data_IF_935688203469
#
_entry.id   IF_935688203469
#
_cell.length_a   1.000
_cell.length_b   1.000
_cell.length_c   1.000
_cell.angle_alpha   90.00
_cell.angle_beta   90.00
_cell.angle_gamma   90.00
#
_symmetry.space_group_name_H-M   'P 1'
#
loop_
_entity.id
_entity.type
_entity.pdbx_description
1 polymer ?
#
# COMPACT_ATOMS: atom_id res chain seq x y z
N UNK A 1 -33.80 -31.94 -38.79
CA UNK A 1 -33.72 -31.43 -37.45
C UNK A 1 -32.49 -31.32 -37.06
N UNK A 2 -31.73 -32.56 -36.66
CA UNK A 2 -30.40 -32.38 -36.36
C UNK A 2 -29.34 -31.17 -36.76
N UNK A 3 -29.35 -30.98 -37.94
CA UNK A 3 -28.24 -29.75 -38.16
C UNK A 3 -28.69 -28.57 -37.66
N UNK A 4 -30.02 -28.20 -37.33
CA UNK A 4 -30.46 -27.12 -36.29
C UNK A 4 -30.33 -27.31 -35.07
N UNK A 5 -30.10 -28.41 -33.80
CA UNK A 5 -29.92 -28.56 -32.84
C UNK A 5 -28.27 -28.50 -32.65
N UNK A 6 -27.54 -29.05 -33.44
CA UNK A 6 -26.16 -28.74 -33.77
C UNK A 6 -25.85 -27.41 -33.20
N UNK A 7 -26.54 -26.55 -34.43
CA UNK A 7 -26.27 -25.33 -34.09
C UNK A 7 -26.36 -24.74 -33.07
N UNK A 8 -27.40 -24.52 -32.74
CA UNK A 8 -28.19 -24.44 -31.20
C UNK A 8 -26.78 -24.61 -30.17
N UNK A 9 -26.70 -26.32 -30.32
CA UNK A 9 -24.99 -26.48 -29.16
C UNK A 9 -23.94 -25.54 -29.24
N UNK A 10 -23.55 -25.54 -30.35
CA UNK A 10 -22.27 -24.41 -30.81
C UNK A 10 -22.53 -23.16 -30.17
N UNK A 11 -23.80 -22.30 -30.31
CA UNK A 11 -24.11 -20.79 -30.04
C UNK A 11 -24.27 -21.13 -28.22
N UNK A 12 -24.78 -22.03 -27.84
CA UNK A 12 -24.96 -22.28 -26.02
C UNK A 12 -23.28 -22.12 -25.60
N UNK A 13 -22.26 -22.88 -26.20
CA UNK A 13 -21.04 -23.18 -25.77
C UNK A 13 -20.22 -21.96 -26.12
N UNK A 14 -20.58 -21.42 -27.12
CA UNK A 14 -19.86 -19.91 -27.73
C UNK A 14 -20.55 -19.07 -26.47
N UNK A 15 -21.41 -18.63 -26.07
CA UNK A 15 -22.12 -17.92 -25.40
C UNK A 15 -21.22 -18.79 -23.77
N UNK A 16 -21.60 -19.55 -23.32
CA UNK A 16 -20.85 -19.81 -22.20
C UNK A 16 -18.91 -19.56 -22.19
N UNK A 17 -18.18 -19.80 -23.34
CA UNK A 17 -17.35 -19.62 -22.96
C UNK A 17 -16.70 -17.78 -22.90
N UNK A 18 -17.54 -17.34 -24.17
CA UNK A 18 -17.50 -15.32 -23.71
C UNK A 18 -17.73 -15.32 -21.90
N UNK A 19 -18.73 -15.57 -21.86
CA UNK A 19 -19.21 -15.24 -20.60
C UNK A 19 -17.57 -15.95 -19.44
N UNK A 20 -17.23 -16.90 -19.66
CA UNK A 20 -16.18 -17.10 -18.68
C UNK A 20 -14.67 -16.64 -18.81
N UNK A 21 -14.50 -16.24 -19.88
CA UNK A 21 -13.46 -15.33 -20.28
C UNK A 21 -13.70 -13.54 -19.67
N UNK A 22 -15.20 -13.00 -20.13
CA UNK A 22 -15.32 -11.80 -19.41
C UNK A 22 -15.61 -11.89 -18.00
N UNK A 23 -16.00 -12.88 -17.32
CA UNK A 23 -15.86 -13.11 -15.57
C UNK A 23 -14.31 -13.01 -15.49
N UNK A 24 -13.57 -13.98 -16.23
CA UNK A 24 -12.32 -13.82 -15.46
C UNK A 24 -11.75 -12.67 -15.68
N UNK A 25 -11.53 -11.93 -17.14
CA UNK A 25 -10.87 -10.92 -17.11
C UNK A 25 -11.58 -9.70 -16.24
N UNK A 26 -12.64 -9.53 -15.92
CA UNK A 26 -13.43 -8.81 -14.38
C UNK A 26 -12.22 -9.23 -13.22
N UNK A 27 -12.56 -10.27 -13.01
CA UNK A 27 -11.78 -10.97 -11.59
C UNK A 27 -10.12 -10.62 -11.91
N UNK A 28 -9.61 -10.35 -12.75
CA UNK A 28 -8.46 -9.93 -12.86
C UNK A 28 -8.15 -8.65 -12.83
N UNK A 29 -9.14 -7.72 -12.87
CA UNK A 29 -8.79 -6.49 -13.05
C UNK A 29 -9.41 -5.55 -11.96
N UNK A 30 -8.48 -6.14 -10.94
CA UNK A 30 -8.25 -5.75 -9.69
C UNK A 30 -6.99 -4.70 -9.42
N UNK A 31 -7.49 -2.97 -8.84
CA UNK A 31 -6.31 -2.56 -8.89
C UNK A 31 -5.83 -2.82 -7.78
N UNK A 32 -4.30 -3.32 -7.82
CA UNK A 32 -3.41 -3.41 -7.02
C UNK A 32 -2.20 -3.20 -6.76
N UNK A 33 -1.68 -1.72 -7.54
CA UNK A 33 -0.86 -1.58 -7.40
C UNK A 33 -1.06 0.18 -7.26
N UNK A 34 -0.20 0.67 -6.00
CA UNK A 34 -0.51 2.04 -5.93
C UNK A 34 1.18 2.92 -5.69
N UNK A 35 1.14 3.72 -7.07
CA UNK A 35 2.80 4.22 -6.66
C UNK A 35 3.05 5.19 -5.64
N UNK A 36 3.92 5.21 -5.18
CA UNK A 36 4.73 6.67 -4.23
C UNK A 36 5.68 7.67 -5.01
N UNK A 37 4.69 8.64 -5.02
CA UNK A 37 5.16 9.40 -5.84
C UNK A 37 5.79 11.42 -4.60
N UNK A 38 6.93 11.15 -4.74
CA UNK A 38 7.43 12.61 -3.73
C UNK A 38 7.74 13.50 -4.16
N UNK A 39 7.62 15.22 -3.99
CA UNK A 39 7.72 16.00 -4.20
C UNK A 39 8.96 16.90 -3.74
N UNK A 40 9.65 17.27 -4.40
CA UNK A 40 10.75 18.68 -3.57
C UNK A 40 10.21 19.59 -3.87
N UNK A 41 10.79 20.48 -2.70
CA UNK A 41 10.41 22.22 -2.90
C UNK A 41 10.63 22.50 -4.43
N UNK A 42 11.45 22.07 -4.86
CA UNK A 42 11.94 22.31 -6.42
C UNK A 42 10.88 21.84 -7.74
N UNK A 43 9.58 21.84 -6.73
CA UNK A 43 8.28 20.85 -7.61
C UNK A 43 8.79 19.74 -8.27
N UNK A 44 10.01 18.97 -8.32
CA UNK A 44 10.85 18.00 -9.03
C UNK A 44 9.67 16.49 -8.18
N UNK A 45 9.48 15.58 -8.82
CA UNK A 45 8.76 14.52 -8.68
C UNK A 45 10.20 13.39 -8.84
N UNK A 46 9.67 12.51 -7.87
CA UNK A 46 10.23 11.16 -8.25
C UNK A 46 9.68 9.76 -8.01
N UNK A 47 9.25 9.14 -8.29
CA UNK A 47 8.72 7.99 -8.26
C UNK A 47 9.74 6.73 -7.36
N UNK A 48 8.99 6.38 -6.43
CA UNK A 48 9.72 4.98 -5.45
C UNK A 48 9.36 3.63 -6.23
N UNK A 49 9.70 2.59 -6.58
CA UNK A 49 8.49 1.05 -5.97
C UNK A 49 8.38 1.22 -4.82
N UNK A 50 7.49 0.33 -4.14
CA UNK A 50 7.26 -0.30 -2.95
C UNK A 50 6.03 -1.34 -3.04
N UNK A 51 5.71 -1.83 -1.66
CA UNK A 51 4.68 -3.10 -2.07
C UNK A 51 4.12 -2.79 -0.50
N UNK A 52 2.74 -3.06 -1.08
CA UNK A 52 1.64 -2.41 -0.32
C UNK A 52 1.34 -3.07 1.02
N UNK A 53 1.26 -3.03 2.61
CA UNK A 53 1.04 -3.75 3.44
C UNK A 53 0.08 -4.92 3.11
N UNK A 54 0.22 -6.12 4.08
CA UNK A 54 -1.01 -7.19 4.24
C UNK A 54 -2.13 -7.21 5.32
N UNK A 55 -1.50 -6.02 5.72
CA UNK A 55 -2.31 -5.28 6.92
C UNK A 55 -2.81 -3.91 7.28
N UNK A 56 -3.64 -3.31 7.74
CA UNK A 56 -4.03 -1.52 7.55
C UNK A 56 -5.36 -1.80 6.63
N UNK A 57 -5.88 -0.67 6.01
CA UNK A 57 -6.51 -0.42 4.69
C UNK A 57 -6.20 -0.22 3.55
N UNK A 58 -6.71 -0.58 2.72
CA UNK A 58 -6.89 0.03 1.41
C UNK A 58 -6.73 1.39 0.96
N UNK A 59 -5.87 1.92 0.19
CA UNK A 59 -5.78 2.91 -0.48
C UNK A 59 -6.93 3.86 -1.00
N UNK A 60 -7.58 5.22 -0.91
CA UNK A 60 -9.07 4.85 -1.30
C UNK A 60 -8.24 5.29 -3.14
N UNK A 61 -9.75 5.30 -4.01
CA UNK A 61 -9.02 5.28 -5.31
C UNK A 61 -8.64 6.59 -5.84
N UNK A 62 -8.38 7.57 -5.06
CA UNK A 62 -7.73 9.02 -5.21
C UNK A 62 -6.34 8.82 -4.73
N UNK A 63 -6.25 8.22 -3.88
CA UNK A 63 -4.61 8.16 -2.95
C UNK A 63 -4.65 8.85 -1.70
N UNK A 64 -3.44 8.79 -1.00
CA UNK A 64 -3.28 9.84 -0.14
C UNK A 64 -2.18 10.48 -0.45
N UNK A 65 -2.86 11.80 -0.12
CA UNK A 65 -0.88 13.12 -0.41
C UNK A 65 -1.39 13.83 1.29
N UNK A 66 0.16 13.78 1.28
CA UNK A 66 0.39 14.44 2.62
C UNK A 66 1.59 14.90 2.48
N UNK A 67 1.86 15.69 3.82
CA UNK A 67 3.50 16.00 3.76
C UNK A 67 4.11 14.61 4.72
N UNK A 68 5.62 14.50 4.35
CA UNK A 68 6.87 13.38 4.99
C UNK A 68 7.50 14.04 5.83
N UNK A 69 7.09 13.32 7.15
CA UNK A 69 7.97 13.90 8.49
C UNK A 69 8.47 12.55 8.59
N UNK A 70 10.24 12.71 9.06
CA UNK A 70 11.23 11.70 9.74
C UNK A 70 10.47 11.46 11.03
N UNK A 71 10.41 10.51 11.53
CA UNK A 71 10.13 10.04 13.07
C UNK A 71 10.79 10.35 13.55
N UNK A 72 10.43 10.49 15.16
CA UNK A 72 11.35 10.77 16.26
C UNK A 72 10.69 9.83 17.43
N UNK A 73 12.11 9.13 17.90
CA UNK A 73 13.07 8.39 17.40
C UNK A 73 12.75 7.33 16.06
N UNK A 74 13.87 7.74 14.91
CA UNK A 74 14.09 7.22 13.71
C UNK A 74 13.78 6.08 13.53
N UNK A 75 13.78 4.91 14.26
CA UNK A 75 13.18 3.69 14.12
C UNK A 75 12.21 2.96 14.97
N UNK A 76 11.13 4.34 15.31
CA UNK A 76 10.10 3.99 16.26
C UNK A 76 9.55 2.61 17.08
N UNK A 77 10.84 2.66 17.11
CA UNK A 77 11.04 1.39 18.56
C UNK A 77 10.56 1.70 19.83
N UNK A 78 9.92 3.34 20.01
CA UNK A 78 9.42 3.27 20.76
C UNK A 78 8.67 4.57 20.27
N UNK A 79 7.38 5.28 21.48
CA UNK A 79 6.39 6.22 21.29
C UNK A 79 7.24 6.96 20.56
N UNK A 80 7.02 7.69 19.18
CA UNK A 80 7.53 9.13 18.43
C UNK A 80 6.61 10.25 18.87
N UNK A 81 7.32 11.17 18.44
CA UNK A 81 6.56 12.29 18.74
C UNK A 81 5.56 12.40 17.22
N UNK A 82 3.97 13.24 17.77
CA UNK A 82 3.38 13.19 16.99
C UNK A 82 3.29 14.66 16.02
N UNK A 83 2.74 14.60 15.28
CA UNK A 83 2.77 15.13 13.66
C UNK A 83 3.07 16.63 14.29
N UNK A 84 3.49 18.04 13.23
CA UNK A 84 3.27 19.20 13.87
C UNK A 84 2.03 19.68 13.15
N UNK A 85 0.85 19.46 14.38
CA UNK A 85 -0.34 20.10 14.11
C UNK A 85 -0.36 21.71 14.97
N UNK A 86 -0.52 22.65 13.61
CA UNK A 86 -0.38 23.76 13.42
C UNK A 86 -2.54 23.65 13.73
N UNK A 87 -2.88 24.67 15.02
CA UNK A 87 -3.90 24.59 14.77
C UNK A 87 -4.91 25.00 14.06
N UNK A 88 -5.69 23.96 13.23
CA UNK A 88 -7.04 24.59 12.36
C UNK A 88 -6.20 23.97 10.90
N UNK A 89 -5.11 23.70 11.13
CA UNK A 89 -4.58 22.75 9.60
C UNK A 89 -4.66 21.20 9.69
N UNK A 90 -5.54 21.30 8.32
CA UNK A 90 -5.95 19.47 8.37
C UNK A 90 -4.68 18.86 7.31
N UNK A 91 -3.21 19.61 7.61
CA UNK A 91 -2.32 18.73 7.33
C UNK A 91 -2.57 17.06 7.17
N UNK A 92 -3.08 16.60 6.33
CA UNK A 92 -2.29 15.41 6.32
C UNK A 92 -1.07 14.95 6.67
N UNK A 93 -0.87 13.94 7.36
CA UNK A 93 1.11 14.09 7.90
C UNK A 93 1.03 12.10 7.80
N UNK A 94 2.30 12.05 6.80
CA UNK A 94 2.99 10.41 6.85
C UNK A 94 4.03 10.67 7.07
N UNK A 95 4.27 9.46 8.44
CA UNK A 95 5.90 9.17 8.66
C UNK A 95 6.57 8.60 8.57
N UNK A 96 7.40 8.97 8.00
CA UNK A 96 9.03 8.21 7.43
C UNK A 96 9.79 7.61 8.91
N UNK A 97 9.76 6.44 8.74
CA UNK A 97 10.42 5.80 8.98
C UNK A 97 11.58 4.74 9.46
N UNK A 98 12.54 4.61 10.14
CA UNK A 98 13.92 3.87 9.38
C UNK A 98 13.90 2.68 9.67
N UNK A 99 14.03 1.42 9.01
CA UNK A 99 13.72 -0.09 9.35
C UNK A 99 14.42 -0.97 10.05
N UNK A 100 15.78 -0.05 10.02
CA UNK A 100 16.70 -0.61 10.97
C UNK A 100 16.25 -0.79 12.71
N UNK A 101 16.09 -1.88 13.65
CA UNK A 101 15.65 -2.70 14.92
C UNK A 101 14.26 -3.31 14.44
N UNK A 102 13.63 -3.42 15.78
CA UNK A 102 12.22 -3.99 15.66
C UNK A 102 11.34 -4.57 14.58
N UNK A 103 10.18 -5.23 15.18
CA UNK A 103 8.98 -5.94 13.78
C UNK A 103 8.48 -4.35 13.65
N UNK A 104 7.84 -4.20 12.33
CA UNK A 104 7.12 -3.56 11.93
C UNK A 104 6.14 -3.07 12.30
N UNK A 105 5.31 -4.29 12.87
CA UNK A 105 4.16 -4.14 13.62
C UNK A 105 4.21 -3.17 15.24
N UNK A 106 5.39 -2.78 15.47
CA UNK A 106 5.64 -2.13 16.76
C UNK A 106 5.99 -0.65 15.83
N UNK A 107 6.53 -0.07 15.01
CA UNK A 107 6.94 0.85 14.21
C UNK A 107 5.78 1.31 13.96
N UNK A 108 4.24 0.33 12.88
CA UNK A 108 3.29 0.64 12.68
C UNK A 108 2.30 1.07 14.00
N UNK A 109 2.38 0.35 15.29
CA UNK A 109 1.48 0.69 16.40
C UNK A 109 2.07 1.96 16.83
N UNK A 110 3.33 2.38 16.97
CA UNK A 110 3.60 3.53 17.37
C UNK A 110 3.18 4.85 16.79
N UNK A 111 3.30 4.62 15.30
CA UNK A 111 2.85 5.69 14.33
C UNK A 111 1.51 6.05 14.36
N UNK A 112 0.56 4.98 14.71
CA UNK A 112 -1.37 5.14 15.15
C UNK A 112 -0.92 5.52 16.14
N UNK A 113 -0.33 5.44 17.41
CA UNK A 113 -0.58 5.94 18.58
C UNK A 113 -0.01 6.95 18.76
N UNK A 114 0.79 8.14 17.40
CA UNK A 114 0.97 9.23 17.33
C UNK A 114 0.10 9.95 16.06
N UNK A 115 -0.99 9.43 15.70
CA UNK A 115 -2.05 10.10 15.08
C UNK A 115 -1.13 10.42 13.49
N UNK A 116 -0.51 9.81 13.08
CA UNK A 116 -0.39 9.49 11.99
C UNK A 116 -1.29 9.21 10.69
N UNK A 117 -1.82 9.25 9.56
CA UNK A 117 -2.65 8.79 8.55
C UNK A 117 -2.11 8.04 7.70
N UNK A 118 -0.35 7.94 7.91
CA UNK A 118 0.02 6.66 7.11
C UNK A 118 1.29 6.64 7.49
N UNK A 119 1.88 5.18 7.91
CA UNK A 119 3.61 5.18 7.91
C UNK A 119 4.56 4.60 6.22
N UNK A 120 5.63 5.39 6.27
CA UNK A 120 6.47 4.74 5.17
C UNK A 120 7.70 4.11 5.50
N UNK A 121 8.01 2.73 5.92
CA UNK A 121 8.95 2.42 6.33
C UNK A 121 10.04 2.21 5.57
N UNK A 122 10.87 3.14 5.28
CA UNK A 122 12.27 3.03 4.11
C UNK A 122 13.07 2.36 4.72
N UNK A 123 14.19 1.54 4.25
CA UNK A 123 15.45 1.15 5.07
C UNK A 123 16.65 1.62 3.79
N UNK A 124 17.86 1.84 4.69
CA UNK A 124 19.08 2.03 4.29
C UNK A 124 19.97 1.69 3.68
N UNK A 125 20.24 0.36 3.79
CA UNK A 125 21.41 -0.40 3.69
C UNK A 125 21.53 -2.25 2.59
N UNK A 126 20.86 -1.97 1.25
CA UNK A 126 20.06 -2.89 0.64
C UNK A 126 19.24 -1.97 -0.30
N UNK A 127 18.67 -2.66 -1.45
CA UNK A 127 17.97 -2.45 -2.84
C UNK A 127 16.68 -3.51 -2.97
N UNK A 128 15.98 -4.51 -2.17
CA UNK A 128 15.47 -5.60 -2.55
C UNK A 128 13.63 -5.56 -1.92
N UNK A 129 13.23 -6.69 -2.44
CA UNK A 129 11.86 -6.41 -1.72
C UNK A 129 11.39 -7.30 -0.67
N UNK A 130 10.73 -7.04 0.36
CA UNK A 130 9.88 -7.14 1.51
C UNK A 130 8.67 -6.50 1.56
N UNK A 131 7.65 -7.87 1.66
CA UNK A 131 6.28 -7.95 2.66
C UNK A 131 6.75 -7.70 3.85
N UNK A 132 6.11 -6.78 4.66
CA UNK A 132 5.65 -6.47 6.13
C UNK A 132 4.60 -7.81 6.33
N UNK A 133 4.75 -8.70 6.58
CA UNK A 133 3.97 -9.76 7.44
C UNK A 133 4.82 -10.36 8.84
N UNK A 134 3.49 -9.85 9.36
CA UNK A 134 3.32 -10.63 11.28
C UNK A 134 3.72 -11.62 11.32
N UNK A 135 4.99 -11.87 11.65
CA UNK A 135 5.84 -13.32 12.17
C UNK A 135 5.88 -14.08 11.27
N UNK A 136 7.62 -14.25 10.97
CA UNK A 136 8.23 -15.34 10.25
C UNK A 136 7.95 -15.70 9.18
N UNK A 137 8.76 -15.30 8.41
CA UNK A 137 10.12 -16.10 7.12
C UNK A 137 11.05 -14.98 6.81
N UNK A 138 12.36 -15.03 6.29
CA UNK A 138 13.48 -14.29 5.81
C UNK A 138 13.24 -13.35 4.69
N UNK A 139 14.06 -12.13 4.94
CA UNK A 139 14.92 -12.00 4.54
C UNK A 139 14.19 -10.78 3.25
N UNK A 140 15.50 -9.26 3.81
CA UNK A 140 15.80 -8.00 2.50
C UNK A 140 14.86 -7.75 1.91
N UNK A 141 14.88 -5.82 1.65
CA UNK A 141 14.40 -4.64 2.07
C UNK A 141 14.05 -3.95 1.47
N UNK A 142 12.72 -3.11 1.90
CA UNK A 142 12.42 -1.82 0.82
C UNK A 142 11.20 -1.08 1.50
N UNK A 143 10.74 0.16 0.74
CA UNK A 143 10.01 0.78 1.28
C UNK A 143 8.61 0.38 1.12
N UNK A 144 7.54 0.31 2.68
CA UNK A 144 6.26 -0.04 2.60
C UNK A 144 5.51 0.79 3.19
N UNK A 145 4.50 1.04 2.48
CA UNK A 145 3.26 2.37 3.20
C UNK A 145 2.10 1.29 3.97
N UNK A 146 1.95 2.02 4.58
CA UNK A 146 0.56 1.30 5.63
C UNK A 146 -0.39 2.59 5.99
N UNK A 147 -1.40 2.41 5.51
CA UNK A 147 -2.83 3.35 6.02
C UNK A 147 -3.12 3.00 7.71
N UNK A 148 -2.68 4.16 7.88
CA UNK A 148 -3.32 3.93 9.15
C UNK A 148 -4.67 4.33 9.79
N UNK A 149 -5.48 3.78 10.35
CA UNK A 149 -6.60 4.26 10.47
C UNK A 149 -6.57 5.31 12.07
N UNK A 150 -6.66 6.51 11.90
CA UNK A 150 -6.59 7.69 12.92
C UNK A 150 -8.59 7.15 13.39
N UNK A 151 -8.42 7.24 15.03
CA UNK A 151 -9.57 7.66 15.48
C UNK A 151 -9.85 9.28 15.31
#
# INVERSE_FOLDING_TARGET
MLLSTGMLMLSVTQVYTILTVQLFAFLNLLPVEADILAYNFENTSQTFDDLPTRFGYRLPAEGLKGFLINSKPEHACKPIVPPPVKDNSSGTFIVLIRRLDYNFDTKILNAQRAEYKAAIVHDVDSVDLISMESNNIEKTKYSMFSLISGT
#
